data_IF_739635918057
#
_entry.id   IF_739635918057
#
_cell.length_a   1.000
_cell.length_b   1.000
_cell.length_c   1.000
_cell.angle_alpha   90.00
_cell.angle_beta   90.00
_cell.angle_gamma   90.00
#
_symmetry.space_group_name_H-M   'P 1'
#
loop_
_entity.id
_entity.type
_entity.pdbx_description
1 polymer ?
#
# COMPACT_ATOMS: atom_id res chain seq x y z
N UNK A 1 -13.12 -6.18 -7.00
CA UNK A 1 -12.46 -5.00 -6.42
C UNK A 1 -13.52 -3.72 -6.60
N UNK A 2 -14.53 -2.83 -5.12
CA UNK A 2 -15.30 -2.30 -5.71
C UNK A 2 -14.25 -1.12 -5.69
N UNK A 3 -14.22 -0.01 -6.62
CA UNK A 3 -13.76 1.21 -7.27
C UNK A 3 -13.66 1.76 -6.36
N UNK A 4 -12.24 1.98 -5.01
CA UNK A 4 -11.87 2.97 -4.43
C UNK A 4 -11.99 4.03 -4.71
N UNK A 5 -13.56 5.21 -4.66
CA UNK A 5 -13.62 6.04 -4.93
C UNK A 5 -12.88 7.46 -4.35
N UNK A 6 -12.33 8.68 -4.96
CA UNK A 6 -11.98 9.84 -3.85
C UNK A 6 -13.03 9.87 -2.78
N UNK A 7 -14.33 10.08 -3.09
CA UNK A 7 -15.09 9.66 -2.03
C UNK A 7 -15.20 9.53 -0.75
N UNK A 8 -14.35 7.91 -1.09
CA UNK A 8 -14.62 7.30 0.07
C UNK A 8 -13.36 7.33 1.16
N UNK A 9 -12.12 7.70 -0.16
CA UNK A 9 -11.26 8.30 1.23
C UNK A 9 -11.55 9.54 1.73
N UNK A 10 -12.59 10.01 1.11
CA UNK A 10 -12.41 11.53 2.30
C UNK A 10 -13.17 11.17 3.31
N UNK A 11 -14.27 10.00 3.17
CA UNK A 11 -15.23 9.09 4.10
C UNK A 11 -14.41 8.61 5.28
N UNK A 12 -13.12 8.05 4.71
CA UNK A 12 -12.44 7.26 5.99
C UNK A 12 -11.50 8.20 6.45
N UNK A 13 -11.00 9.18 6.26
CA UNK A 13 -10.43 10.73 6.95
C UNK A 13 -11.46 11.55 7.64
N UNK A 14 -12.37 11.03 7.18
CA UNK A 14 -13.34 11.83 8.28
C UNK A 14 -13.28 11.01 10.14
N UNK A 15 -14.01 9.56 9.66
CA UNK A 15 -13.98 8.35 10.36
C UNK A 15 -13.16 8.55 11.17
N UNK A 16 -11.72 8.87 10.86
CA UNK A 16 -10.53 8.33 11.64
C UNK A 16 -10.58 9.41 12.29
N UNK A 17 -10.68 10.91 12.25
CA UNK A 17 -11.01 12.05 12.77
C UNK A 17 -12.29 11.83 13.82
N UNK A 18 -13.08 11.24 13.62
CA UNK A 18 -14.16 10.91 15.17
C UNK A 18 -13.68 10.26 15.62
N UNK A 19 -13.22 9.14 14.90
CA UNK A 19 -12.01 8.01 16.02
C UNK A 19 -10.83 9.00 16.98
N UNK A 20 -10.08 9.50 16.23
CA UNK A 20 -9.17 10.56 17.11
C UNK A 20 -9.48 11.35 18.30
N UNK A 21 -10.69 12.03 17.94
CA UNK A 21 -11.55 12.76 19.51
C UNK A 21 -12.08 11.64 19.99
N UNK A 22 -12.38 10.80 19.92
CA UNK A 22 -13.02 9.91 20.97
C UNK A 22 -12.01 8.73 21.83
N UNK A 23 -10.98 8.16 20.98
CA UNK A 23 -9.86 7.38 21.38
C UNK A 23 -8.38 7.94 21.12
N UNK A 24 -8.41 9.04 20.50
CA UNK A 24 -7.13 9.53 20.77
C UNK A 24 -6.54 9.75 19.03
N UNK A 25 -5.35 9.99 18.84
CA UNK A 25 -4.79 10.05 17.73
C UNK A 25 -4.27 8.98 17.03
N UNK A 26 -3.58 8.20 18.25
CA UNK A 26 -3.12 6.72 17.58
C UNK A 26 -4.00 6.17 16.96
N UNK A 27 -5.08 5.76 17.75
CA UNK A 27 -6.44 5.04 17.45
C UNK A 27 -6.96 5.13 16.03
N UNK A 28 -6.93 6.87 15.58
CA UNK A 28 -7.53 7.29 14.53
C UNK A 28 -6.53 6.98 13.15
N UNK A 29 -5.29 6.80 13.89
CA UNK A 29 -4.00 6.54 12.83
C UNK A 29 -4.28 5.24 12.68
N UNK A 30 -4.37 4.23 13.42
CA UNK A 30 -4.07 2.55 13.49
C UNK A 30 -5.43 2.76 12.73
N UNK A 31 -7.06 2.84 12.70
CA UNK A 31 -7.72 2.92 11.75
C UNK A 31 -7.50 3.04 9.78
N UNK A 32 -7.08 4.57 9.64
CA UNK A 32 -6.59 5.32 8.34
C UNK A 32 -5.21 4.78 8.16
N UNK A 33 -4.23 4.43 8.31
CA UNK A 33 -3.11 4.07 8.03
C UNK A 33 -3.34 2.49 7.80
N UNK A 34 -3.28 1.51 9.02
CA UNK A 34 -3.60 0.10 8.83
C UNK A 34 -4.63 0.03 8.41
N UNK A 35 -5.89 -0.14 8.83
CA UNK A 35 -7.23 -0.71 8.51
C UNK A 35 -7.54 -0.31 6.57
N UNK A 36 -7.35 0.90 6.39
CA UNK A 36 -7.54 1.71 5.07
C UNK A 36 -6.60 1.84 3.98
N UNK A 37 -5.51 2.11 4.15
CA UNK A 37 -4.74 2.80 3.52
C UNK A 37 -3.13 0.92 3.40
N UNK A 38 -3.22 0.56 4.26
CA UNK A 38 -2.52 -0.66 4.10
C UNK A 38 -2.68 -1.73 2.89
N UNK A 39 -3.86 -1.81 3.09
CA UNK A 39 -4.26 -2.68 1.75
C UNK A 39 -3.88 -2.14 0.08
N UNK A 40 -4.38 -0.96 0.59
CA UNK A 40 -3.80 -0.03 -1.14
C UNK A 40 -2.57 -0.34 -1.50
N UNK A 41 -1.85 0.36 -0.49
CA UNK A 41 -0.26 -0.24 -0.84
C UNK A 41 0.44 -1.52 -0.75
N UNK A 42 -0.56 -2.73 -0.81
CA UNK A 42 -0.04 -3.95 -1.05
C UNK A 42 -0.84 -4.19 -2.10
N UNK A 43 -1.66 -3.38 -2.59
CA UNK A 43 -2.46 -3.88 -3.61
C UNK A 43 -1.27 -3.79 -4.73
N UNK A 44 -1.03 -1.53 -4.86
CA UNK A 44 -0.27 -1.64 -5.77
C UNK A 44 0.94 -2.20 -5.53
N UNK A 45 1.81 -2.93 -4.85
CA UNK A 45 3.22 -3.53 -4.86
C UNK A 45 2.90 -5.31 -5.62
N UNK A 46 1.79 -5.54 -5.96
CA UNK A 46 1.51 -6.61 -5.93
C UNK A 46 1.09 -6.52 -7.56
N UNK A 47 0.41 -5.18 -7.65
CA UNK A 47 0.63 -4.75 -9.67
C UNK A 47 1.52 -4.71 -9.71
N UNK A 48 2.81 -3.63 -9.47
CA UNK A 48 4.05 -3.13 -9.79
C UNK A 48 5.39 -4.68 -9.72
N UNK A 49 4.72 -5.32 -8.65
CA UNK A 49 5.62 -6.64 -9.37
C UNK A 49 5.31 -7.70 -10.01
N UNK A 50 3.78 -7.50 -10.42
CA UNK A 50 3.24 -8.10 -12.06
C UNK A 50 3.57 -7.83 -12.82
N UNK A 51 3.95 -6.56 -13.06
CA UNK A 51 4.65 -5.39 -14.40
C UNK A 51 6.21 -5.45 -14.47
N UNK A 52 6.47 -5.76 -13.01
CA UNK A 52 8.27 -5.90 -13.46
C UNK A 52 8.63 -6.94 -13.99
N UNK A 53 8.15 -7.95 -14.57
CA UNK A 53 8.58 -9.15 -15.45
C UNK A 53 8.18 -8.64 -16.04
N UNK A 54 7.11 -8.11 -16.95
CA UNK A 54 6.47 -7.98 -18.14
C UNK A 54 7.84 -6.81 -19.18
N UNK A 55 8.53 -6.21 -18.42
CA UNK A 55 9.40 -4.96 -19.14
C UNK A 55 10.70 -5.41 -18.35
N UNK A 56 11.66 -6.22 -18.65
CA UNK A 56 12.79 -6.78 -18.16
C UNK A 56 13.39 -5.18 -17.77
N UNK A 57 13.68 -4.19 -16.89
CA UNK A 57 14.55 -3.25 -16.76
C UNK A 57 15.97 -3.26 -17.85
N UNK A 58 16.32 -2.22 -18.79
CA UNK A 58 17.23 -2.22 -19.40
C UNK A 58 18.28 -2.32 -18.41
N UNK A 59 18.64 -2.97 -18.09
CA UNK A 59 20.28 -3.22 -17.70
C UNK A 59 20.92 -2.61 -18.37
N UNK A 60 21.33 -1.19 -18.26
CA UNK A 60 21.91 -0.33 -19.18
C UNK A 60 23.57 -0.74 -19.12
N UNK A 61 23.95 -2.31 -18.82
CA UNK A 61 25.34 -2.83 -18.59
C UNK A 61 26.00 -3.53 -19.80
N UNK A 62 24.08 -3.88 -20.74
CA UNK A 62 25.15 -4.84 -22.05
C UNK A 62 25.35 -3.50 -23.10
N UNK A 63 26.74 -3.49 -23.26
CA UNK A 63 27.46 -3.22 -24.46
C UNK A 63 26.83 -2.80 -25.54
N UNK A 64 27.15 -1.70 -26.31
CA UNK A 64 26.63 -1.93 -28.07
C UNK A 64 27.28 -2.79 -28.85
N UNK A 65 26.83 -4.12 -28.54
CA UNK A 65 27.13 -5.36 -29.79
C UNK A 65 25.66 -5.30 -30.88
N UNK A 66 26.34 -4.69 -32.15
CA UNK A 66 25.30 -4.66 -33.07
C UNK A 66 23.93 -5.42 -33.53
N UNK A 67 23.07 -4.84 -32.53
CA UNK A 67 21.69 -5.10 -33.03
C UNK A 67 21.10 -5.14 -34.48
N UNK A 68 21.19 -6.35 -35.18
CA UNK A 68 20.55 -6.32 -36.34
C UNK A 68 18.83 -5.61 -36.26
N UNK A 69 18.54 -5.01 -37.59
CA UNK A 69 17.33 -4.72 -37.70
C UNK A 69 16.47 -5.48 -37.62
N UNK A 70 16.50 -6.76 -37.31
CA UNK A 70 15.63 -7.86 -37.28
C UNK A 70 15.40 -8.05 -35.50
N UNK A 71 16.61 -7.67 -34.82
CA UNK A 71 16.35 -7.77 -33.33
C UNK A 71 15.52 -6.56 -32.97
N UNK A 72 15.97 -5.77 -33.52
CA UNK A 72 14.92 -4.34 -33.16
C UNK A 72 13.27 -4.04 -33.43
N UNK A 73 12.93 -5.03 -34.68
CA UNK A 73 11.54 -5.46 -34.92
C UNK A 73 11.11 -6.37 -34.15
N UNK A 74 11.37 -7.38 -33.74
CA UNK A 74 11.12 -8.58 -32.96
C UNK A 74 10.85 -7.83 -31.20
N UNK A 75 11.86 -7.16 -30.67
CA UNK A 75 11.38 -6.12 -29.78
C UNK A 75 10.60 -5.35 -30.33
N UNK A 76 10.26 -4.39 -30.83
CA UNK A 76 9.28 -3.85 -31.07
C UNK A 76 7.75 -4.36 -30.93
N UNK A 77 8.14 -5.61 -31.67
CA UNK A 77 6.49 -6.43 -31.92
C UNK A 77 6.43 -6.74 -30.64
N UNK A 78 7.33 -7.41 -29.69
CA UNK A 78 7.06 -8.10 -28.52
C UNK A 78 6.66 -7.03 -27.49
N UNK A 79 7.25 -5.67 -27.44
CA UNK A 79 6.59 -4.36 -26.85
C UNK A 79 4.92 -4.18 -26.99
N UNK A 80 4.68 -3.81 -28.20
CA UNK A 80 3.24 -3.71 -29.24
C UNK A 80 2.64 -4.42 -28.40
N UNK A 81 2.80 -6.18 -28.51
CA UNK A 81 2.15 -7.25 -27.75
C UNK A 81 1.99 -6.88 -26.83
N UNK A 82 3.04 -7.00 -25.50
CA UNK A 82 2.65 -6.75 -23.99
C UNK A 82 1.87 -5.85 -24.06
N UNK A 83 2.37 -4.63 -24.74
CA UNK A 83 1.54 -3.73 -24.29
C UNK A 83 -0.10 -3.75 -24.74
N UNK A 84 -0.58 -4.19 -25.67
CA UNK A 84 -2.00 -4.47 -26.29
C UNK A 84 -2.19 -6.01 -25.28
N UNK A 85 -1.54 -6.31 -24.71
CA UNK A 85 -2.07 -7.88 -24.03
C UNK A 85 -2.08 -7.44 -22.42
N UNK A 86 -1.42 -6.64 -22.35
CA UNK A 86 -1.67 -6.18 -20.54
C UNK A 86 -2.06 -4.57 -20.29
N UNK A 87 -2.34 -4.00 -21.56
CA UNK A 87 -3.31 -2.44 -21.38
C UNK A 87 -3.63 -2.26 -20.18
N UNK A 88 -5.29 -3.36 -19.81
CA UNK A 88 -6.07 -3.34 -18.86
C UNK A 88 -4.71 -2.99 -17.26
N UNK A 89 -4.17 -3.74 -17.27
CA UNK A 89 -3.44 -4.08 -15.95
C UNK A 89 -2.41 -2.68 -15.57
N UNK A 90 -1.40 -2.34 -16.91
CA UNK A 90 -1.31 -1.33 -16.96
C UNK A 90 -2.22 0.16 -16.52
N UNK A 91 -3.08 -0.09 -16.64
CA UNK A 91 -4.31 1.18 -16.82
C UNK A 91 -4.38 0.98 -14.72
N UNK A 92 -5.15 -0.28 -15.01
CA UNK A 92 -5.00 -0.59 -13.47
C UNK A 92 -4.02 -0.22 -12.07
N UNK A 93 -3.16 -0.32 -12.97
CA UNK A 93 -1.58 0.33 -12.13
C UNK A 93 -1.48 1.95 -11.93
N UNK A 94 -1.29 2.30 -12.91
CA UNK A 94 -1.54 3.70 -13.01
C UNK A 94 -3.20 4.37 -11.98
N UNK A 95 -4.18 4.00 -12.20
CA UNK A 95 -5.25 4.05 -11.29
C UNK A 95 -4.87 4.08 -9.94
N UNK A 96 -4.36 2.41 -9.38
CA UNK A 96 -3.89 2.90 -7.95
C UNK A 96 -2.73 3.49 -7.32
N UNK A 97 -1.82 3.99 -8.52
CA UNK A 97 -1.09 5.33 -7.96
C UNK A 97 -1.15 6.46 -7.98
N UNK A 98 -2.73 6.73 -8.73
CA UNK A 98 -3.32 8.01 -8.23
C UNK A 98 -3.77 8.02 -7.30
N UNK A 99 -4.87 6.96 -6.63
CA UNK A 99 -5.99 6.46 -5.54
C UNK A 99 -4.67 6.30 -4.49
N UNK A 100 -3.73 6.11 -4.57
CA UNK A 100 -2.32 6.01 -3.93
C UNK A 100 -2.29 7.78 -2.84
N UNK A 101 -1.76 8.34 -4.31
CA UNK A 101 -1.47 9.59 -3.82
C UNK A 101 -2.17 10.32 -3.40
N UNK A 102 -3.63 10.50 -4.09
CA UNK A 102 -5.01 10.81 -3.45
C UNK A 102 -4.94 10.44 -1.56
N UNK A 103 -4.90 9.65 -1.46
CA UNK A 103 -4.76 9.12 -0.44
C UNK A 103 -3.53 9.92 0.67
N UNK A 104 -2.88 9.79 -0.03
CA UNK A 104 -1.64 10.22 1.22
C UNK A 104 -2.32 11.70 1.21
N UNK A 105 -2.66 12.68 0.52
CA UNK A 105 -2.64 14.19 0.44
C UNK A 105 -4.16 14.28 1.38
N UNK A 106 -5.24 13.28 0.92
CA UNK A 106 -6.07 13.50 2.05
C UNK A 106 -5.67 12.93 3.46
N UNK A 107 -4.88 12.33 4.19
CA UNK A 107 -4.26 11.85 5.36
C UNK A 107 -3.07 13.10 5.56
N UNK A 108 -2.78 14.03 5.35
CA UNK A 108 -1.88 14.62 5.12
C UNK A 108 -2.77 16.17 5.61
N UNK A 109 -3.78 16.46 4.97
CA UNK A 109 -4.93 17.33 5.42
C UNK A 109 -5.44 17.06 6.80
N UNK A 110 -6.14 15.81 7.09
CA UNK A 110 -6.66 15.08 7.92
C UNK A 110 -5.72 15.43 9.65
N UNK A 111 -4.47 14.89 9.37
CA UNK A 111 -3.80 15.07 10.49
C UNK A 111 -2.64 15.59 10.52
N UNK A 112 -1.75 16.10 11.80
CA UNK A 112 -0.13 16.67 11.64
C UNK A 112 0.29 15.93 11.20
N UNK A 113 1.30 16.65 10.66
CA UNK A 113 2.31 15.17 9.81
C UNK A 113 3.36 15.12 11.39
N UNK A 114 3.60 15.63 11.87
CA UNK A 114 4.11 15.49 13.50
C UNK A 114 3.26 13.42 13.73
N UNK A 115 2.66 13.82 14.13
CA UNK A 115 1.23 12.96 15.02
C UNK A 115 1.90 11.93 13.95
N UNK A 116 1.41 11.95 12.31
CA UNK A 116 2.11 10.80 11.34
C UNK A 116 3.22 10.19 11.62
N UNK A 117 4.27 11.45 11.72
CA UNK A 117 5.99 10.65 12.02
C UNK A 117 6.04 10.21 12.97
N UNK A 118 5.10 10.52 14.04
CA UNK A 118 5.59 9.92 15.65
C UNK A 118 4.74 8.81 15.19
N UNK A 119 3.49 8.13 14.82
CA UNK A 119 2.98 7.10 14.79
C UNK A 119 3.83 5.68 14.00
N UNK A 120 4.13 6.40 12.93
CA UNK A 120 5.06 5.52 11.94
C UNK A 120 6.37 5.18 13.12
N UNK A 121 6.84 5.72 14.02
CA UNK A 121 8.10 5.86 14.43
C UNK A 121 8.01 5.15 16.06
N UNK A 122 6.77 4.95 15.93
CA UNK A 122 5.85 4.01 17.52
C UNK A 122 6.31 2.60 16.76
N UNK A 123 6.48 2.16 15.33
CA UNK A 123 6.20 0.54 14.94
C UNK A 123 4.96 0.35 15.24
N UNK A 124 3.65 0.68 15.10
CA UNK A 124 2.54 0.69 14.95
C UNK A 124 1.94 -0.54 14.74
N UNK A 125 1.16 -1.81 14.97
CA UNK A 125 0.71 -2.90 15.02
C UNK A 125 -0.15 -2.35 13.59
N UNK A 126 -0.71 -2.89 12.47
CA UNK A 126 -1.08 -2.41 11.43
C UNK A 126 -3.04 -3.29 11.08
N UNK A 127 -2.60 -4.48 12.18
CA UNK A 127 -3.96 -4.69 12.04
C UNK A 127 -5.04 -5.38 10.76
N UNK A 128 -3.76 -4.95 9.89
CA UNK A 128 -5.06 -4.80 8.28
C UNK A 128 -4.84 -6.40 7.94
N UNK A 129 -4.07 -7.68 8.35
CA UNK A 129 -4.45 -8.80 8.39
C UNK A 129 -5.05 -9.46 9.29
N UNK A 130 -5.46 -9.02 10.15
CA UNK A 130 -6.38 -10.11 10.94
C UNK A 130 -8.18 -9.81 10.70
N UNK A 131 -8.50 -10.71 10.05
CA UNK A 131 -9.91 -11.09 9.97
C UNK A 131 -10.75 -10.71 11.08
N UNK A 132 -10.28 -10.25 12.38
CA UNK A 132 -11.07 -10.03 13.70
C UNK A 132 -11.32 -8.56 13.57
N UNK A 133 -12.44 -8.31 14.20
CA UNK A 133 -13.10 -7.00 14.44
C UNK A 133 -12.19 -5.58 14.65
N UNK A 134 -12.65 -4.44 14.20
CA UNK A 134 -12.07 -3.31 14.04
C UNK A 134 -11.45 -3.18 15.65
N UNK A 135 -10.23 -2.59 15.52
CA UNK A 135 -9.26 -2.63 16.76
C UNK A 135 -9.93 -2.14 18.07
N UNK A 136 -10.78 -0.93 17.53
CA UNK A 136 -11.82 -0.60 18.98
C UNK A 136 -12.13 -1.21 19.46
N UNK A 137 -13.18 -2.12 18.53
CA UNK A 137 -13.96 -3.54 18.85
C UNK A 137 -13.67 -4.63 19.90
N UNK A 138 -11.87 -4.59 19.39
CA UNK A 138 -11.26 -5.72 20.12
C UNK A 138 -10.97 -5.27 21.59
N UNK A 139 -10.46 -3.85 21.91
CA UNK A 139 -10.62 -3.33 22.99
C UNK A 139 -11.08 -3.14 24.05
N UNK A 140 -12.66 -3.40 23.78
CA UNK A 140 -13.80 -3.98 24.66
C UNK A 140 -14.13 -5.67 24.94
N UNK A 141 -13.09 -6.18 24.30
CA UNK A 141 -13.08 -7.87 24.55
C UNK A 141 -11.92 -8.63 25.03
N UNK A 142 -11.70 -8.42 26.45
CA UNK A 142 -11.14 -9.03 27.31
C UNK A 142 -11.50 -10.23 27.61
N UNK A 143 -10.43 -10.90 26.76
CA UNK A 143 -11.02 -12.20 26.59
C UNK A 143 -9.56 -13.39 25.57
N UNK A 144 -9.07 -14.15 27.01
CA UNK A 144 -7.99 -14.99 26.42
C UNK A 144 -6.67 -14.74 25.54
N UNK A 145 -5.66 -13.96 26.12
CA UNK A 145 -4.24 -13.95 25.86
C UNK A 145 -3.68 -15.66 26.00
N UNK A 146 -2.52 -16.15 25.53
CA UNK A 146 -1.35 -16.70 25.68
C UNK A 146 -1.74 -18.22 24.96
N UNK A 147 -1.52 -17.82 23.60
CA UNK A 147 -0.22 -18.36 22.63
C UNK A 147 0.46 -17.30 21.80
N UNK A 148 1.12 -17.58 21.66
CA UNK A 148 2.36 -16.76 20.98
C UNK A 148 2.35 -17.37 20.18
N UNK A 149 1.72 -17.45 18.38
CA UNK A 149 1.95 -18.43 17.58
C UNK A 149 3.20 -17.74 16.53
N UNK A 150 3.31 -18.51 15.95
CA UNK A 150 4.67 -18.11 14.82
C UNK A 150 4.00 -17.47 14.01
N UNK A 151 2.32 -17.30 13.31
CA UNK A 151 2.15 -16.42 12.39
C UNK A 151 2.05 -15.05 12.92
N UNK A 152 1.80 -14.87 14.44
CA UNK A 152 1.92 -13.66 15.68
C UNK A 152 3.28 -12.91 15.31
N UNK A 153 4.33 -13.89 14.67
CA UNK A 153 5.67 -13.36 14.40
C UNK A 153 6.21 -12.67 13.14
N UNK A 154 5.69 -13.54 12.25
CA UNK A 154 5.19 -12.87 11.31
C UNK A 154 4.56 -12.43 10.47
N UNK A 155 3.27 -12.00 11.44
CA UNK A 155 2.90 -10.61 10.99
C UNK A 155 3.39 -9.06 11.59
N UNK A 156 3.82 -9.87 12.61
CA UNK A 156 4.98 -8.37 13.39
C UNK A 156 5.63 -8.26 12.28
N UNK A 157 6.52 -8.69 11.81
CA UNK A 157 7.51 -8.83 11.04
C UNK A 157 6.95 -8.15 9.31
N UNK A 158 6.28 -8.65 8.77
CA UNK A 158 5.36 -7.47 7.96
C UNK A 158 4.94 -6.19 7.78
N UNK A 159 4.13 -6.17 9.37
CA UNK A 159 3.49 -4.94 10.09
C UNK A 159 5.26 -4.24 10.10
N UNK A 160 6.40 -4.54 10.35
CA UNK A 160 7.46 -3.44 10.57
C UNK A 160 8.10 -3.40 9.02
N UNK A 161 7.83 -4.33 7.79
CA UNK A 161 8.49 -3.96 6.71
C UNK A 161 6.95 -2.70 6.33
N UNK A 162 5.76 -2.92 6.11
CA UNK A 162 5.34 -2.19 5.66
C UNK A 162 5.09 -0.57 6.04
N UNK A 163 5.39 -0.28 7.64
CA UNK A 163 5.80 0.62 8.51
C UNK A 163 7.12 1.33 7.68
N UNK A 164 8.22 0.85 7.34
CA UNK A 164 9.00 1.07 6.40
C UNK A 164 8.62 1.93 4.99
N UNK A 165 7.82 1.08 4.61
CA UNK A 165 7.11 0.97 3.39
C UNK A 165 6.46 2.38 3.14
N UNK A 166 6.19 2.59 4.03
CA UNK A 166 4.85 3.48 4.58
C UNK A 166 5.17 5.11 4.89
N UNK A 167 6.79 4.78 5.52
CA UNK A 167 7.30 6.03 6.23
C UNK A 167 7.91 6.64 4.78
N UNK A 168 8.42 6.26 3.72
CA UNK A 168 8.22 6.97 2.66
C UNK A 168 7.70 7.62 1.59
N UNK A 169 6.66 7.87 1.89
CA UNK A 169 5.30 9.09 1.59
C UNK A 169 5.26 9.92 2.30
N UNK A 170 5.62 9.59 3.80
CA UNK A 170 5.48 10.80 4.48
C UNK A 170 7.30 11.15 5.60
N UNK A 171 7.84 10.91 5.04
CA UNK A 171 9.53 11.34 5.66
C UNK A 171 9.74 11.88 4.42
#
# INVERSE_FOLDING_TARGET
MDSLDYHQIKGYCREALEISDEYGVHDGLVYLIGEKFCPLIVAVKEAESKVKYLYPSDDKDTAPHGHSKNDLSVRKSYLLTVETTYQKSLECLEDLRHLRNDFILEIKEAFELSDIQDFLESYPRLGFKDKKQPFWEQALEEGDADSLEYEDILSEVDDIFMVREIKKYFF
#
